data_IF_225531366827
#
_entry.id   IF_225531366827
#
_cell.length_a   1.000
_cell.length_b   1.000
_cell.length_c   1.000
_cell.angle_alpha   90.00
_cell.angle_beta   90.00
_cell.angle_gamma   90.00
#
_symmetry.space_group_name_H-M   'P 1'
#
loop_
_entity.id
_entity.type
_entity.pdbx_description
1 polymer ?
#
# COMPACT_ATOMS: atom_id res chain seq x y z
N UNK A 1 14.12 -0.45 -71.43
CA UNK A 1 13.27 0.24 -70.25
C UNK A 1 12.99 -1.39 -69.45
N UNK A 2 13.24 -2.26 -69.73
CA UNK A 2 12.87 -3.22 -68.42
C UNK A 2 13.90 -3.42 -67.30
N UNK A 3 14.98 -2.90 -67.47
CA UNK A 3 16.11 -2.71 -65.98
C UNK A 3 15.80 -1.78 -65.19
N UNK A 4 14.63 -0.80 -65.74
CA UNK A 4 14.07 0.13 -64.59
C UNK A 4 12.47 -0.53 -64.15
N UNK A 5 12.35 -1.43 -64.69
CA UNK A 5 10.96 -2.11 -64.03
C UNK A 5 11.15 -2.77 -63.05
N UNK A 6 12.44 -3.67 -62.99
CA UNK A 6 12.99 -4.85 -62.32
C UNK A 6 13.53 -4.13 -60.81
N UNK A 7 14.12 -3.22 -61.26
CA UNK A 7 14.28 -2.37 -59.48
C UNK A 7 13.22 -1.66 -59.21
N UNK A 8 12.71 -1.48 -59.56
CA UNK A 8 11.07 -0.99 -59.10
C UNK A 8 10.30 -1.89 -58.37
N UNK A 9 10.46 -3.16 -58.96
CA UNK A 9 9.25 -4.93 -57.91
C UNK A 9 10.31 -5.35 -57.04
N UNK A 10 11.59 -4.74 -57.04
CA UNK A 10 12.33 -5.04 -55.87
C UNK A 10 12.33 -3.93 -54.46
N UNK A 11 12.31 -3.11 -55.03
CA UNK A 11 12.23 -1.70 -54.09
C UNK A 11 11.20 -2.20 -53.41
N UNK A 12 9.92 -2.62 -54.18
CA UNK A 12 8.89 -2.58 -53.55
C UNK A 12 8.28 -4.00 -53.04
N UNK A 13 8.74 -4.72 -53.24
CA UNK A 13 9.21 -6.16 -52.05
C UNK A 13 9.87 -6.05 -50.72
N UNK A 14 10.56 -5.15 -50.92
CA UNK A 14 11.37 -4.29 -49.07
C UNK A 14 10.64 -3.52 -48.57
N UNK A 15 9.85 -2.55 -48.91
CA UNK A 15 9.09 -2.23 -48.10
C UNK A 15 7.50 -2.82 -47.93
N UNK A 16 7.30 -3.39 -48.39
CA UNK A 16 5.73 -4.01 -48.24
C UNK A 16 5.99 -4.94 -46.80
N UNK A 17 7.06 -5.39 -46.04
CA UNK A 17 6.85 -6.03 -44.63
C UNK A 17 6.45 -5.16 -43.92
N UNK A 18 7.19 -4.01 -43.94
CA UNK A 18 6.83 -2.62 -42.93
C UNK A 18 6.13 -2.00 -42.77
N UNK A 19 4.96 -1.95 -44.05
CA UNK A 19 3.98 -1.69 -43.91
C UNK A 19 2.52 -2.36 -43.60
N UNK A 20 2.84 -3.59 -43.51
CA UNK A 20 2.49 -4.42 -42.49
C UNK A 20 2.24 -5.06 -41.25
N UNK A 21 3.56 -4.23 -40.43
CA UNK A 21 3.71 -4.74 -39.15
C UNK A 21 3.26 -3.00 -38.54
N UNK A 22 2.65 -2.00 -39.28
CA UNK A 22 2.58 -0.55 -38.75
C UNK A 22 0.63 -0.80 -38.58
N UNK A 23 -0.04 -1.54 -39.82
CA UNK A 23 -1.29 -1.92 -39.10
C UNK A 23 -1.66 -2.71 -38.28
N UNK A 24 -1.20 -4.16 -37.84
CA UNK A 24 -1.28 -4.58 -37.01
C UNK A 24 -1.13 -3.99 -35.54
N UNK A 25 0.10 -3.55 -35.54
CA UNK A 25 0.65 -2.62 -34.05
C UNK A 25 -0.48 -1.84 -33.50
N UNK A 26 -1.93 -1.17 -34.39
CA UNK A 26 -2.86 -0.23 -34.21
C UNK A 26 -3.95 -0.56 -33.38
N UNK A 27 -4.23 -1.75 -33.07
CA UNK A 27 -5.46 -2.67 -33.34
C UNK A 27 -5.59 -3.39 -31.57
N UNK A 28 -4.61 -3.50 -31.02
CA UNK A 28 -4.00 -3.45 -29.63
C UNK A 28 -3.31 -3.46 -28.45
N UNK A 29 -3.22 -1.43 -28.91
CA UNK A 29 -2.71 -0.92 -27.86
C UNK A 29 -3.74 -0.26 -26.70
N UNK A 30 -3.63 -1.08 -25.54
CA UNK A 30 -4.75 -0.76 -24.62
C UNK A 30 -4.89 0.58 -23.99
N UNK A 31 -3.86 1.44 -24.77
CA UNK A 31 -3.99 2.67 -23.78
C UNK A 31 -5.13 3.37 -25.37
N UNK A 32 -5.46 3.16 -25.76
CA UNK A 32 -6.53 3.84 -26.79
C UNK A 32 -7.51 3.48 -26.92
N UNK A 33 -7.84 2.50 -25.91
CA UNK A 33 -9.35 2.48 -24.98
C UNK A 33 -9.62 3.51 -24.08
N UNK A 34 -8.88 3.97 -23.66
CA UNK A 34 -8.69 4.94 -22.58
C UNK A 34 -9.01 6.50 -22.49
N UNK A 35 -9.24 6.65 -24.27
CA UNK A 35 -9.69 7.64 -24.47
C UNK A 35 -11.18 8.48 -24.42
N UNK A 36 -11.98 7.64 -23.48
CA UNK A 36 -13.61 7.59 -23.90
C UNK A 36 -13.89 7.55 -22.46
N UNK A 37 -13.63 8.44 -21.53
CA UNK A 37 -14.67 9.05 -20.30
C UNK A 37 -13.93 9.81 -19.37
N UNK A 38 -13.33 11.19 -19.39
CA UNK A 38 -13.49 11.88 -19.24
C UNK A 38 -14.40 12.65 -18.32
N UNK A 39 -14.89 12.33 -17.75
CA UNK A 39 -16.22 12.85 -16.70
C UNK A 39 -15.81 13.75 -15.87
N UNK A 40 -15.44 14.66 -16.34
CA UNK A 40 -15.20 16.09 -15.26
C UNK A 40 -16.70 15.22 -14.35
N UNK A 41 -16.34 15.36 -12.80
CA UNK A 41 -16.89 15.09 -11.70
C UNK A 41 -17.79 16.63 -11.52
N UNK A 42 -18.93 16.54 -11.84
CA UNK A 42 -19.84 17.90 -11.56
C UNK A 42 -20.71 17.69 -9.98
N UNK A 43 -20.06 18.83 -8.99
CA UNK A 43 -20.34 18.52 -7.69
C UNK A 43 -21.94 19.27 -7.72
N UNK A 44 -22.54 18.37 -7.12
CA UNK A 44 -23.49 18.63 -6.25
C UNK A 44 -23.88 19.05 -4.75
N UNK A 45 -25.04 19.02 -4.31
CA UNK A 45 -25.40 19.84 -3.27
C UNK A 45 -24.60 19.27 -2.01
N UNK A 46 -23.43 19.97 -1.34
CA UNK A 46 -23.11 19.48 0.09
C UNK A 46 -24.62 19.47 1.15
N UNK A 47 -24.76 18.58 1.77
CA UNK A 47 -25.70 18.30 3.00
C UNK A 47 -24.70 18.34 4.03
N UNK A 48 -25.09 18.83 5.20
CA UNK A 48 -25.84 19.33 6.20
C UNK A 48 -24.61 18.27 7.39
N UNK A 49 -24.86 16.76 6.89
CA UNK A 49 -24.42 15.61 7.75
C UNK A 49 -24.19 14.29 6.52
N UNK A 50 -23.41 13.55 6.69
CA UNK A 50 -23.57 12.10 5.66
C UNK A 50 -23.11 11.16 7.23
N UNK A 51 -23.70 10.09 6.96
CA UNK A 51 -23.54 8.89 8.22
C UNK A 51 -22.65 7.88 7.23
N UNK A 52 -21.38 7.72 7.55
CA UNK A 52 -20.45 6.95 6.45
C UNK A 52 -20.20 5.58 7.36
N UNK A 53 -19.68 4.21 6.68
CA UNK A 53 -19.23 3.18 7.58
C UNK A 53 -18.06 3.01 7.16
N UNK A 54 -16.97 2.51 7.28
CA UNK A 54 -15.56 1.91 7.17
C UNK A 54 -15.67 0.68 6.70
N UNK A 55 -14.30 -0.22 5.98
CA UNK A 55 -14.45 -1.31 5.75
C UNK A 55 -14.21 -1.94 6.53
N UNK A 56 -13.84 -1.45 8.35
CA UNK A 56 -14.08 -2.63 9.48
C UNK A 56 -15.17 -2.20 9.75
N UNK A 57 -16.17 -1.96 9.46
CA UNK A 57 -17.66 -1.75 10.03
C UNK A 57 -18.05 -0.27 11.50
N UNK A 58 -16.93 0.22 11.58
CA UNK A 58 -16.81 1.42 11.85
C UNK A 58 -17.92 2.60 11.52
N UNK A 59 -18.62 3.20 12.50
CA UNK A 59 -20.06 3.89 11.69
C UNK A 59 -19.78 5.19 12.64
N UNK A 60 -19.92 6.31 12.21
CA UNK A 60 -19.85 7.89 12.39
C UNK A 60 -20.46 8.32 11.03
N UNK A 61 -20.61 10.09 11.92
CA UNK A 61 -21.21 11.04 10.61
C UNK A 61 -20.36 12.30 10.80
N UNK A 62 -19.72 12.24 9.30
CA UNK A 62 -19.29 13.43 9.18
C UNK A 62 -20.34 14.84 8.75
N UNK A 63 -19.28 15.85 9.50
CA UNK A 63 -20.20 17.43 9.45
C UNK A 63 -20.26 17.81 8.09
N UNK A 64 -20.91 19.01 7.73
CA UNK A 64 -21.21 19.67 6.29
C UNK A 64 -19.13 20.12 6.46
N UNK A 65 -18.86 20.72 7.37
CA UNK A 65 -17.52 21.01 7.61
C UNK A 65 -16.16 20.61 6.37
N UNK A 66 -16.65 18.80 7.33
CA UNK A 66 -16.08 17.99 6.50
C UNK A 66 -15.90 17.88 5.19
N UNK A 67 -17.58 17.63 4.73
CA UNK A 67 -17.89 17.39 3.56
C UNK A 67 -17.72 18.73 2.74
N UNK A 68 -17.36 19.64 2.69
CA UNK A 68 -17.31 20.71 2.36
C UNK A 68 -15.72 20.86 1.90
N UNK A 69 -14.54 20.01 2.81
CA UNK A 69 -13.54 19.70 2.38
C UNK A 69 -13.31 18.69 0.93
N UNK A 70 -14.16 17.74 1.63
CA UNK A 70 -14.13 16.81 0.78
C UNK A 70 -14.26 17.46 -0.85
N UNK A 71 -15.60 18.03 -1.35
CA UNK A 71 -15.78 18.87 -1.93
C UNK A 71 -14.82 19.31 -2.86
N UNK A 72 -14.14 20.54 -1.88
CA UNK A 72 -12.77 20.93 -2.47
C UNK A 72 -11.61 20.23 -3.23
N UNK A 73 -11.44 18.95 -1.91
CA UNK A 73 -10.49 17.65 -3.18
C UNK A 73 -11.24 17.24 -4.72
N UNK A 74 -12.52 17.08 -4.17
CA UNK A 74 -12.94 16.67 -5.73
C UNK A 74 -13.26 18.09 -6.77
N UNK A 75 -13.69 19.43 -6.75
CA UNK A 75 -13.36 20.34 -7.66
C UNK A 75 -12.01 20.38 -8.02
N UNK A 76 -10.27 20.53 -6.94
CA UNK A 76 -9.11 20.32 -7.49
C UNK A 76 -9.18 19.73 -8.61
N UNK A 77 -9.47 17.90 -7.80
CA UNK A 77 -9.25 16.78 -8.36
C UNK A 77 -9.28 16.67 -9.89
N UNK A 78 -10.92 17.22 -10.46
CA UNK A 78 -11.64 17.24 -11.32
C UNK A 78 -10.65 18.62 -12.29
N UNK A 79 -10.20 19.54 -11.94
CA UNK A 79 -9.77 20.88 -13.09
C UNK A 79 -8.19 20.01 -13.12
N UNK A 80 -8.01 18.93 -12.83
CA UNK A 80 -6.32 18.69 -13.18
C UNK A 80 -6.49 17.92 -14.14
N UNK A 81 -6.06 17.51 -15.36
CA UNK A 81 -5.68 16.41 -16.43
C UNK A 81 -4.43 15.46 -15.47
N UNK A 82 -5.42 14.65 -16.07
CA UNK A 82 -4.97 13.14 -15.70
C UNK A 82 -5.22 12.57 -14.21
N UNK A 83 -6.21 13.20 -13.67
CA UNK A 83 -6.74 12.95 -12.41
C UNK A 83 -8.09 12.34 -12.52
N UNK A 84 -8.36 10.54 -12.53
CA UNK A 84 -9.47 10.05 -12.63
C UNK A 84 -10.37 10.31 -11.54
N UNK A 85 -11.57 9.72 -11.36
CA UNK A 85 -12.30 9.60 -10.37
C UNK A 85 -11.54 8.81 -9.29
N UNK A 86 -10.80 7.43 -9.98
CA UNK A 86 -10.33 7.09 -8.47
C UNK A 86 -8.92 7.56 -8.21
N UNK A 87 -8.43 8.45 -8.86
CA UNK A 87 -7.55 9.55 -8.71
C UNK A 87 -8.19 10.52 -7.61
N UNK A 88 -9.49 10.73 -7.47
CA UNK A 88 -10.11 11.69 -6.48
C UNK A 88 -10.34 10.96 -5.40
N UNK A 89 -10.98 9.39 -5.62
CA UNK A 89 -11.23 8.61 -4.17
C UNK A 89 -10.37 8.36 -3.94
N UNK A 90 -8.72 8.49 -4.28
CA UNK A 90 -7.74 7.91 -3.75
C UNK A 90 -7.36 9.44 -2.52
N UNK A 91 -7.37 10.59 -3.21
CA UNK A 91 -6.86 11.92 -2.05
C UNK A 91 -8.57 11.66 -0.70
N UNK A 92 -9.75 11.22 -1.24
CA UNK A 92 -10.49 11.26 -0.04
C UNK A 92 -9.76 10.38 1.29
N UNK A 93 -9.54 9.30 0.84
CA UNK A 93 -8.93 8.15 1.27
C UNK A 93 -8.42 8.71 2.06
N UNK A 94 -6.93 9.65 1.41
CA UNK A 94 -5.99 10.05 2.12
C UNK A 94 -6.02 11.07 3.71
N UNK A 95 -6.86 12.09 2.70
CA UNK A 95 -7.27 13.13 3.78
C UNK A 95 -8.34 12.19 5.14
N UNK A 96 -9.13 11.40 4.55
CA UNK A 96 -9.57 10.48 5.40
C UNK A 96 -9.05 10.10 6.81
N UNK A 97 -8.12 9.28 6.21
CA UNK A 97 -6.94 8.57 7.01
C UNK A 97 -6.07 9.62 7.69
N UNK A 98 -5.41 10.81 7.22
CA UNK A 98 -4.85 11.62 8.00
C UNK A 98 -5.39 12.52 9.04
N UNK A 99 -6.61 12.58 8.92
CA UNK A 99 -7.07 14.28 9.49
C UNK A 99 -8.90 14.02 9.99
N UNK A 100 -9.35 12.69 9.15
CA UNK A 100 -10.71 12.64 9.12
C UNK A 100 -11.53 13.98 8.83
N UNK A 101 -10.80 14.14 7.42
CA UNK A 101 -11.10 15.40 6.68
C UNK A 101 -11.29 16.83 7.34
N UNK A 102 -10.35 17.08 8.00
CA UNK A 102 -10.22 17.90 8.95
C UNK A 102 -9.21 18.68 8.37
N UNK A 103 -9.47 20.09 8.76
CA UNK A 103 -8.35 20.90 8.39
C UNK A 103 -7.41 21.83 9.52
N UNK A 104 -6.74 21.12 9.82
CA UNK A 104 -5.74 20.77 11.17
C UNK A 104 -4.45 21.77 11.34
N UNK A 105 -4.78 22.75 12.01
CA UNK A 105 -3.42 23.58 12.17
C UNK A 105 -2.34 22.51 13.10
N UNK A 106 -1.15 23.24 13.23
CA UNK A 106 -0.26 22.69 14.15
C UNK A 106 0.11 24.11 15.31
N UNK A 107 -0.21 24.75 16.23
CA UNK A 107 0.30 25.86 16.47
C UNK A 107 0.94 25.47 17.66
N UNK A 108 1.70 24.20 18.08
CA UNK A 108 2.87 23.83 18.79
C UNK A 108 4.12 24.26 18.25
N UNK A 109 4.01 23.61 16.74
CA UNK A 109 4.94 23.99 15.66
C UNK A 109 5.10 24.83 15.15
N UNK A 110 4.11 25.39 15.00
CA UNK A 110 3.78 26.76 13.37
C UNK A 110 2.63 27.83 14.73
N UNK A 111 2.85 28.62 15.46
CA UNK A 111 1.91 29.08 15.87
C UNK A 111 1.16 30.12 15.08
N UNK A 112 2.13 30.39 13.81
CA UNK A 112 1.27 31.03 12.78
C UNK A 112 -0.25 30.47 12.17
N UNK A 113 0.06 28.99 11.98
CA UNK A 113 -1.21 28.33 11.48
C UNK A 113 -2.41 28.08 11.94
N UNK A 114 -2.12 28.73 13.20
CA UNK A 114 -3.54 28.88 14.14
C UNK A 114 -4.42 30.16 13.69
N UNK A 115 -3.58 31.16 12.64
CA UNK A 115 -4.55 32.31 12.38
C UNK A 115 -5.31 32.05 11.00
N UNK A 116 -4.81 31.10 10.22
CA UNK A 116 -5.57 30.26 9.18
C UNK A 116 -7.04 29.88 9.04
N UNK A 117 -7.83 29.46 8.39
CA UNK A 117 -8.99 28.86 8.69
C UNK A 117 -8.89 27.38 9.04
N UNK A 118 -9.04 26.81 10.67
CA UNK A 118 -9.06 25.90 10.74
C UNK A 118 -10.05 24.92 11.65
N UNK A 119 -10.36 23.09 11.72
CA UNK A 119 -10.93 22.88 12.38
C UNK A 119 -10.47 22.35 13.91
N UNK A 120 -9.52 22.84 13.95
CA UNK A 120 -8.57 22.73 15.13
C UNK A 120 -7.17 22.41 14.93
N UNK A 121 -6.64 21.91 16.59
CA UNK A 121 -5.01 22.01 16.53
C UNK A 121 -4.64 20.22 16.51
N UNK A 122 -3.80 19.63 15.52
CA UNK A 122 -2.99 18.16 15.07
C UNK A 122 -1.72 18.45 16.32
N UNK A 123 -1.58 17.31 16.36
CA UNK A 123 -0.24 17.51 17.35
C UNK A 123 0.66 16.30 16.76
N UNK A 124 0.59 16.04 16.06
CA UNK A 124 1.75 14.76 15.00
C UNK A 124 3.00 15.17 14.09
N UNK A 125 4.12 15.47 14.93
CA UNK A 125 5.53 15.99 14.48
C UNK A 125 4.87 18.07 14.31
N UNK A 126 5.16 18.16 13.14
CA UNK A 126 4.99 19.46 12.34
C UNK A 126 4.19 19.29 11.09
N UNK A 127 3.12 17.85 11.23
CA UNK A 127 2.21 17.86 9.95
C UNK A 127 1.15 18.77 9.87
N UNK A 128 0.28 19.60 9.03
CA UNK A 128 -0.77 20.62 8.78
C UNK A 128 -1.32 20.52 7.64
N UNK A 129 -2.80 20.60 7.98
CA UNK A 129 -4.29 20.64 6.98
C UNK A 129 -4.62 19.09 7.01
N UNK A 130 -5.26 18.77 5.69
CA UNK A 130 -6.27 17.91 5.20
C UNK A 130 -5.53 16.43 5.47
N UNK A 131 -3.96 16.69 4.85
CA UNK A 131 -3.15 15.46 3.99
C UNK A 131 -2.00 15.38 5.15
N UNK A 132 -2.10 16.27 6.60
CA UNK A 132 -1.08 15.91 7.31
C UNK A 132 0.34 16.49 7.46
N UNK A 133 0.38 17.27 6.25
CA UNK A 133 1.67 17.37 5.17
C UNK A 133 2.72 18.56 6.02
N UNK A 134 4.09 18.17 5.50
CA UNK A 134 4.99 18.50 6.61
C UNK A 134 5.71 19.93 5.98
N UNK A 135 5.83 20.69 6.16
CA UNK A 135 6.98 21.95 5.46
C UNK A 135 8.35 21.66 5.41
N UNK A 136 8.88 21.11 6.51
CA UNK A 136 9.80 20.22 6.68
C UNK A 136 10.48 19.49 5.29
N UNK A 137 9.00 18.88 5.22
CA UNK A 137 9.29 17.54 4.13
C UNK A 137 9.25 18.50 2.51
N UNK A 138 9.21 19.54 2.47
CA UNK A 138 9.14 19.67 0.96
C UNK A 138 7.92 20.33 0.96
N UNK A 139 6.68 20.11 1.24
CA UNK A 139 5.38 19.81 0.75
C UNK A 139 4.77 21.75 0.48
N UNK A 140 5.53 22.23 1.38
CA UNK A 140 4.98 23.61 0.79
C UNK A 140 5.36 24.43 2.15
N UNK A 141 4.80 25.57 2.03
CA UNK A 141 5.36 26.91 3.27
C UNK A 141 3.37 26.35 4.07
N UNK A 142 3.97 26.92 5.12
CA UNK A 142 2.82 26.83 6.40
C UNK A 142 1.33 27.48 5.71
N UNK A 143 1.55 28.65 4.93
CA UNK A 143 0.51 29.48 4.33
C UNK A 143 -0.23 28.67 3.23
N UNK A 144 0.67 27.50 2.63
CA UNK A 144 -0.04 26.42 1.64
C UNK A 144 -0.61 25.36 2.25
N UNK A 145 -0.47 24.66 3.24
CA UNK A 145 -0.56 23.81 3.52
C UNK A 145 -1.98 24.11 4.83
N UNK A 146 -2.00 25.50 5.37
CA UNK A 146 -3.08 25.72 5.94
C UNK A 146 -4.36 26.11 4.68
N UNK A 147 -4.07 26.24 3.49
CA UNK A 147 -5.10 26.09 2.05
C UNK A 147 -5.49 24.90 1.67
N UNK A 148 -6.46 24.76 1.83
CA UNK A 148 -7.15 23.28 1.47
C UNK A 148 -7.00 22.98 0.02
N UNK A 149 -6.81 24.18 -1.06
CA UNK A 149 -7.06 23.84 -2.48
C UNK A 149 -5.57 23.55 -2.83
N UNK A 150 -4.36 24.46 -2.13
CA UNK A 150 -3.03 24.21 -2.74
C UNK A 150 -2.97 22.79 -2.05
N UNK A 151 -2.85 22.09 -0.55
CA UNK A 151 -2.95 20.83 -0.75
C UNK A 151 -3.81 19.98 -1.54
N UNK A 152 -4.78 19.61 -2.00
CA UNK A 152 -5.17 19.29 -2.58
C UNK A 152 -4.19 19.07 -4.00
N UNK A 153 -4.24 20.36 -4.46
CA UNK A 153 -3.01 19.99 -5.74
C UNK A 153 -1.72 20.01 -5.29
N UNK A 154 -1.07 19.59 -4.66
CA UNK A 154 0.06 19.35 -3.90
C UNK A 154 -0.08 17.56 -3.62
N UNK A 155 -1.14 16.86 -3.06
CA UNK A 155 -1.45 15.53 -3.15
C UNK A 155 -1.89 15.00 -4.63
N UNK A 156 -2.44 16.12 -5.65
CA UNK A 156 -2.54 15.42 -6.92
C UNK A 156 -0.86 15.25 -7.52
N UNK A 157 -0.09 16.73 -7.66
CA UNK A 157 1.31 16.56 -8.01
C UNK A 157 1.39 16.57 -9.55
N UNK A 158 2.54 16.14 -10.07
CA UNK A 158 2.47 15.89 -10.92
C UNK A 158 3.69 17.41 -11.93
N UNK A 159 3.78 17.18 -12.92
CA UNK A 159 4.74 18.20 -13.59
C UNK A 159 4.21 19.94 -13.43
N UNK A 160 2.86 20.09 -13.50
CA UNK A 160 2.38 21.34 -12.91
C UNK A 160 1.78 21.61 -11.43
N UNK A 161 2.11 20.47 -10.93
CA UNK A 161 2.10 20.35 -8.98
C UNK A 161 2.92 21.96 -8.41
N UNK A 162 1.94 21.91 -7.05
CA UNK A 162 2.85 23.03 -6.44
C UNK A 162 3.95 22.90 -5.70
N UNK A 163 4.50 21.08 -5.75
CA UNK A 163 5.88 20.86 -5.21
C UNK A 163 6.76 19.68 -5.71
N UNK A 164 6.51 20.53 -7.50
CA UNK A 164 7.30 19.75 -8.26
C UNK A 164 8.70 20.17 -7.89
N UNK A 165 9.96 18.96 -8.10
CA UNK A 165 9.49 17.83 -8.64
C UNK A 165 9.74 16.86 -7.27
N UNK A 166 9.48 17.51 -6.60
CA UNK A 166 9.69 16.85 -5.30
C UNK A 166 9.31 17.30 -4.10
N UNK A 167 7.97 17.34 -3.10
CA UNK A 167 7.62 15.47 -3.22
C UNK A 167 6.95 15.11 -3.99
N UNK A 168 6.78 13.61 -4.56
CA UNK A 168 5.79 13.02 -5.49
C UNK A 168 4.70 13.48 -4.43
N UNK A 169 3.49 13.55 -5.92
CA UNK A 169 2.21 13.42 -5.89
C UNK A 169 1.52 12.40 -6.83
N UNK A 170 0.27 12.34 -6.21
CA UNK A 170 -0.17 11.13 -7.30
C UNK A 170 0.13 11.13 -9.10
N UNK A 171 0.33 12.09 -9.32
CA UNK A 171 0.92 11.98 -10.81
C UNK A 171 1.96 12.03 -11.43
N UNK A 172 2.42 11.72 -10.11
CA UNK A 172 4.17 11.36 -10.32
C UNK A 172 4.75 9.85 -10.36
N UNK A 173 3.44 8.97 -9.59
CA UNK A 173 3.71 7.69 -9.53
C UNK A 173 3.71 6.80 -10.61
N UNK A 174 4.16 5.81 -11.65
CA UNK A 174 4.48 5.17 -12.62
C UNK A 174 3.54 4.74 -12.10
N UNK A 175 2.17 3.91 -13.25
CA UNK A 175 1.34 3.18 -13.44
C UNK A 175 0.29 3.02 -12.28
N UNK A 176 0.08 4.18 -11.29
CA UNK A 176 -0.46 4.02 -10.15
C UNK A 176 -2.38 3.96 -10.70
N UNK A 177 -2.80 4.14 -12.28
CA UNK A 177 -4.05 3.53 -12.33
C UNK A 177 -4.42 1.79 -12.55
N UNK A 178 -3.30 1.23 -12.42
CA UNK A 178 -3.23 -0.13 -12.09
C UNK A 178 -2.83 -0.62 -10.50
N UNK A 179 -2.58 0.42 -9.77
CA UNK A 179 -2.25 -0.09 -8.66
C UNK A 179 -3.11 -0.37 -7.51
N UNK A 180 -3.47 -0.56 -6.22
CA UNK A 180 -4.76 -0.80 -5.27
C UNK A 180 -4.94 0.85 -4.59
N UNK A 181 -6.00 1.15 -4.55
CA UNK A 181 -6.30 2.41 -4.33
C UNK A 181 -5.33 2.92 -3.03
N UNK A 182 -5.12 2.12 -2.12
CA UNK A 182 -4.53 2.19 -0.93
C UNK A 182 -2.97 2.48 -0.66
N UNK A 183 -2.60 1.69 -1.71
CA UNK A 183 -1.18 1.60 -2.15
C UNK A 183 -0.68 2.49 -2.47
N UNK A 184 -1.88 3.86 -3.78
CA UNK A 184 -1.16 4.84 -4.13
C UNK A 184 -1.43 5.79 -3.23
N UNK A 185 -2.23 6.08 -2.01
CA UNK A 185 -2.52 6.94 -0.94
C UNK A 185 -1.29 6.88 -0.35
N UNK A 186 -1.25 5.30 0.01
CA UNK A 186 0.50 5.37 1.19
C UNK A 186 1.72 5.82 0.11
N UNK A 187 1.84 5.53 -1.45
CA UNK A 187 2.68 5.87 -2.15
C UNK A 187 3.22 7.50 -1.87
N UNK A 188 1.93 7.93 -1.87
CA UNK A 188 1.98 9.47 -1.92
C UNK A 188 2.63 10.17 -0.46
N UNK A 189 1.78 9.50 0.42
CA UNK A 189 1.89 10.11 1.74
C UNK A 189 3.16 9.48 2.62
N UNK A 190 3.60 8.50 2.18
CA UNK A 190 4.96 7.98 2.56
C UNK A 190 4.17 7.65 4.49
N UNK A 191 2.84 7.34 4.63
CA UNK A 191 2.89 7.17 6.01
C UNK A 191 3.65 5.63 6.43
N UNK A 192 3.68 5.77 7.46
CA UNK A 192 4.29 4.40 8.64
C UNK A 192 2.88 3.67 8.62
N UNK A 193 2.02 3.38 7.89
CA UNK A 193 0.57 3.05 8.12
C UNK A 193 -0.11 2.80 6.85
N UNK A 194 0.55 1.80 6.00
CA UNK A 194 -0.10 1.91 4.55
C UNK A 194 -1.19 1.26 4.26
N UNK A 195 -2.04 0.40 5.47
CA UNK A 195 -3.41 0.19 5.17
C UNK A 195 -4.34 1.00 5.29
N UNK A 196 -4.32 1.85 6.47
CA UNK A 196 -5.15 2.76 6.89
C UNK A 196 -6.16 3.43 5.97
N UNK A 197 -5.89 3.53 4.95
CA UNK A 197 -6.45 4.28 4.12
C UNK A 197 -7.47 3.10 2.82
N UNK A 198 -7.13 2.10 2.72
CA UNK A 198 -8.05 0.54 2.22
C UNK A 198 -9.40 1.35 3.45
N UNK A 199 -9.50 0.86 5.03
CA UNK A 199 -10.59 1.38 5.77
C UNK A 199 -11.62 2.00 4.80
N UNK A 200 -11.25 3.30 4.58
CA UNK A 200 -11.83 4.58 3.85
C UNK A 200 -12.60 4.01 2.74
N UNK A 201 -11.92 3.19 2.17
CA UNK A 201 -12.34 3.32 0.39
C UNK A 201 -13.91 3.34 0.18
N UNK A 202 -14.55 2.53 1.08
CA UNK A 202 -16.25 2.68 1.60
C UNK A 202 -16.85 4.19 1.57
N UNK A 203 -16.22 4.80 2.78
CA UNK A 203 -16.23 6.06 2.96
C UNK A 203 -16.33 7.32 2.33
N UNK A 204 -15.06 6.83 0.97
CA UNK A 204 -14.69 7.80 -0.14
C UNK A 204 -15.88 7.33 -1.27
N UNK A 205 -16.17 6.66 -1.58
CA UNK A 205 -16.74 6.36 -2.60
C UNK A 205 -18.31 6.69 -2.46
N UNK A 206 -19.02 6.49 -0.81
CA UNK A 206 -20.12 7.61 -0.73
C UNK A 206 -19.85 9.00 -0.50
N UNK A 207 -18.89 9.19 0.10
CA UNK A 207 -18.81 10.61 -0.42
C UNK A 207 -18.70 10.99 -1.50
N UNK A 208 -18.54 10.49 -2.88
CA UNK A 208 -18.18 10.91 -4.22
C UNK A 208 -19.64 10.69 -4.56
N UNK A 209 -20.25 9.57 -4.12
CA UNK A 209 -21.57 9.06 -4.48
C UNK A 209 -22.72 10.34 -4.39
N UNK A 210 -22.13 10.86 -3.35
CA UNK A 210 -23.05 11.87 -2.46
C UNK A 210 -23.45 13.44 -3.17
N UNK A 211 -22.01 13.39 -3.13
CA UNK A 211 -21.35 15.05 -3.60
C UNK A 211 -21.53 15.26 -4.86
N UNK A 212 -21.49 14.31 -6.04
CA UNK A 212 -21.19 14.25 -7.84
C UNK A 212 -22.51 14.14 -8.08
N UNK A 213 -22.96 14.80 -8.98
CA UNK A 213 -24.33 14.86 -10.06
C UNK A 213 -24.22 13.86 -10.92
N UNK A 214 -24.37 12.43 -11.29
CA UNK A 214 -24.09 12.09 -12.02
C UNK A 214 -24.17 10.14 -11.79
N UNK A 215 -23.77 10.13 -10.72
CA UNK A 215 -23.78 8.51 -10.35
C UNK A 215 -25.04 7.93 -9.49
N UNK A 216 -26.46 7.92 -10.51
CA UNK A 216 -27.46 7.57 -10.74
C UNK A 216 -27.76 6.53 -11.89
N UNK A 217 -27.27 5.07 -11.27
CA UNK A 217 -27.95 3.99 -11.48
C UNK A 217 -27.26 2.75 -11.80
N UNK A 218 -27.66 1.71 -10.87
CA UNK A 218 -27.48 0.24 -11.22
C UNK A 218 -28.61 -0.12 -9.57
N UNK A 219 -29.58 0.10 -9.60
CA UNK A 219 -30.31 -0.58 -8.49
C UNK A 219 -30.92 -1.71 -9.21
N UNK A 220 -30.72 -2.81 -9.11
CA UNK A 220 -30.94 -4.30 -9.73
C UNK A 220 -32.41 -4.98 -8.60
N UNK A 221 -33.29 -4.60 -8.49
CA UNK A 221 -34.15 -5.83 -8.52
C UNK A 221 -33.68 -7.17 -8.02
N UNK A 222 -34.58 -7.73 -7.08
CA UNK A 222 -34.83 -9.13 -6.60
C UNK A 222 -35.96 -9.75 -7.41
N UNK A 223 -35.82 -11.00 -7.46
CA UNK A 223 -37.07 -11.68 -7.12
C UNK A 223 -36.83 -13.23 -6.48
N UNK A 224 -37.74 -13.54 -5.47
CA UNK A 224 -37.25 -14.68 -4.94
C UNK A 224 -36.89 -16.20 -5.45
N UNK A 225 -36.94 -17.19 -5.01
CA UNK A 225 -37.11 -18.50 -4.73
C UNK A 225 -36.62 -19.38 -6.02
N UNK A 226 -36.06 -19.96 -6.08
CA UNK A 226 -36.20 -21.90 -5.42
C UNK A 226 -35.57 -22.47 -6.21
N UNK A 227 -34.95 -23.37 -5.00
CA UNK A 227 -34.21 -24.80 -4.82
C UNK A 227 -34.62 -25.64 -5.78
N UNK A 228 -33.71 -26.90 -7.06
CA UNK A 228 -33.03 -27.88 -6.10
C UNK A 228 -31.76 -28.39 -6.12
N UNK A 229 -31.46 -29.40 -6.06
CA UNK A 229 -30.00 -29.92 -5.37
C UNK A 229 -29.33 -30.26 -6.62
N UNK A 230 -27.54 -30.79 -6.39
CA UNK A 230 -27.14 -31.88 -6.57
C UNK A 230 -25.40 -31.45 -6.56
N UNK A 231 -24.64 -32.10 -5.79
CA UNK A 231 -23.00 -32.32 -5.32
C UNK A 231 -22.81 -31.12 -5.72
N UNK A 232 -21.07 -31.27 -4.58
CA UNK A 232 -20.10 -31.29 -4.47
C UNK A 232 -19.64 -31.81 -5.67
N UNK A 233 -18.06 -31.15 -6.78
CA UNK A 233 -16.77 -31.69 -6.66
C UNK A 233 -15.68 -31.09 -5.51
N UNK A 234 -14.59 -31.59 -4.64
CA UNK A 234 -14.13 -30.72 -3.76
C UNK A 234 -13.02 -30.13 -4.69
N UNK A 235 -12.44 -28.86 -4.13
CA UNK A 235 -11.30 -27.85 -4.34
C UNK A 235 -10.45 -28.80 -3.67
N UNK A 236 -9.26 -29.53 -4.20
CA UNK A 236 -7.41 -29.62 -3.67
C UNK A 236 -6.97 -28.06 -3.10
N UNK A 237 -7.19 -27.30 -2.61
CA UNK A 237 -6.26 -26.55 -1.90
C UNK A 237 -6.81 -25.70 -0.36
N UNK A 238 -6.62 -26.61 0.78
CA UNK A 238 -6.66 -26.51 2.16
C UNK A 238 -4.78 -26.53 2.33
N UNK A 239 -4.57 -25.37 2.27
CA UNK A 239 -3.44 -24.61 2.54
C UNK A 239 -2.76 -26.23 4.35
N UNK A 240 -2.06 -26.54 4.07
CA UNK A 240 -2.00 -27.50 5.57
C UNK A 240 -2.13 -26.49 6.74
N UNK A 241 -3.01 -26.54 7.04
CA UNK A 241 -2.99 -25.74 8.76
C UNK A 241 -2.32 -26.72 9.57
N UNK A 242 -0.97 -26.01 9.92
CA UNK A 242 0.40 -26.51 10.88
C UNK A 242 0.09 -25.33 11.54
N UNK A 243 -0.03 -25.72 13.10
CA UNK A 243 -0.43 -24.72 14.12
C UNK A 243 0.96 -24.46 14.69
N UNK A 244 2.05 -25.27 14.09
CA UNK A 244 3.53 -24.76 14.46
C UNK A 244 4.26 -23.24 13.86
N UNK A 245 4.56 -22.73 15.36
CA UNK A 245 5.10 -21.79 15.61
C UNK A 245 6.69 -21.73 15.57
N UNK A 246 7.94 -21.29 14.95
CA UNK A 246 9.02 -21.45 15.23
C UNK A 246 9.98 -19.87 15.58
N UNK A 247 10.99 -20.22 16.29
CA UNK A 247 11.73 -18.65 16.40
C UNK A 247 11.98 -17.99 15.23
N UNK A 248 12.03 -16.83 15.03
CA UNK A 248 12.70 -16.16 13.44
C UNK A 248 14.07 -16.27 12.82
N UNK A 249 14.89 -16.33 13.83
CA UNK A 249 16.77 -16.62 13.87
C UNK A 249 17.19 -18.06 14.30
N UNK A 250 17.77 -18.67 13.81
CA UNK A 250 18.92 -19.76 14.05
C UNK A 250 19.19 -19.77 16.26
N UNK A 251 19.16 -21.10 16.65
CA UNK A 251 19.33 -21.11 18.05
C UNK A 251 20.50 -20.29 18.14
N UNK A 252 20.81 -19.80 19.47
CA UNK A 252 22.26 -19.19 19.42
C UNK A 252 22.92 -18.03 18.73
N UNK A 253 22.00 -17.74 17.66
CA UNK A 253 22.48 -16.83 16.75
C UNK A 253 22.52 -15.56 16.77
N UNK A 254 21.64 -15.27 18.04
CA UNK A 254 20.32 -13.97 18.19
C UNK A 254 21.18 -13.06 19.75
N UNK A 255 20.79 -12.01 19.97
CA UNK A 255 20.70 -11.27 20.94
C UNK A 255 19.63 -10.29 21.40
N UNK A 256 18.71 -10.14 21.88
CA UNK A 256 17.54 -9.69 22.10
C UNK A 256 18.25 -7.88 22.57
N UNK A 257 17.94 -7.34 22.09
CA UNK A 257 18.01 -5.36 22.22
C UNK A 257 17.17 -4.54 21.69
N UNK A 258 15.74 -4.80 21.87
CA UNK A 258 14.78 -3.78 21.75
C UNK A 258 13.44 -4.53 21.79
N UNK A 259 13.10 -3.73 22.62
CA UNK A 259 11.67 -4.33 23.45
C UNK A 259 10.47 -3.93 22.54
N UNK A 260 9.28 -4.27 21.59
CA UNK A 260 8.54 -3.67 21.81
C UNK A 260 7.76 -2.15 22.47
N UNK A 261 7.23 -1.51 22.18
CA UNK A 261 6.55 -0.53 23.03
C UNK A 261 7.45 1.05 22.50
N UNK A 262 6.99 2.12 23.76
CA UNK A 262 7.30 3.78 24.10
C UNK A 262 8.97 3.03 23.89
N UNK A 263 9.89 3.53 23.50
CA UNK A 263 11.43 4.13 23.30
C UNK A 263 12.05 5.22 22.92
N UNK A 264 13.08 5.55 23.25
CA UNK A 264 13.66 6.47 22.45
C UNK A 264 14.46 6.57 21.97
N UNK A 265 13.87 6.95 20.60
CA UNK A 265 14.40 6.52 19.38
C UNK A 265 15.87 6.48 18.92
N UNK A 266 17.04 5.38 19.10
CA UNK A 266 18.36 5.83 19.37
C UNK A 266 19.21 6.62 17.90
N UNK A 267 18.43 6.68 16.74
CA UNK A 267 19.13 7.15 16.04
C UNK A 267 18.58 9.01 15.82
N UNK A 268 17.41 9.40 15.99
CA UNK A 268 16.88 10.75 16.31
C UNK A 268 17.11 11.04 17.96
N UNK A 269 17.16 10.34 19.08
CA UNK A 269 16.89 10.43 20.68
C UNK A 269 15.99 11.08 20.97
N UNK A 270 14.53 10.84 20.09
CA UNK A 270 12.92 11.55 20.30
C UNK A 270 12.46 10.36 20.95
N UNK A 271 11.22 10.59 21.43
CA UNK A 271 10.53 9.52 21.85
C UNK A 271 9.80 9.29 20.76
N UNK A 272 9.84 7.56 20.52
CA UNK A 272 9.13 6.66 19.59
C UNK A 272 8.16 5.80 19.53
N UNK A 273 7.69 5.32 19.22
CA UNK A 273 7.24 3.57 19.72
C UNK A 273 7.44 2.61 18.73
N UNK A 274 8.28 1.70 19.48
CA UNK A 274 8.41 0.14 18.60
C UNK A 274 7.73 -0.55 18.22
N UNK A 275 7.38 -0.65 17.21
CA UNK A 275 6.50 -1.49 16.13
C UNK A 275 6.94 -3.24 15.92
N UNK A 276 7.93 -2.98 17.00
CA UNK A 276 8.43 -4.85 16.64
C UNK A 276 9.44 -5.42 18.17
N UNK A 277 10.51 -6.25 17.72
CA UNK A 277 11.48 -6.83 18.48
C UNK A 277 12.89 -6.47 17.55
N UNK A 278 13.58 -5.71 18.38
CA UNK A 278 15.12 -6.13 17.39
C UNK A 278 16.06 -6.93 18.17
N UNK A 279 16.53 -8.02 17.33
CA UNK A 279 17.34 -9.11 17.47
C UNK A 279 18.51 -9.24 16.90
N UNK A 280 19.26 -8.74 17.25
CA UNK A 280 20.83 -8.39 16.91
C UNK A 280 21.13 -9.71 16.67
N UNK A 281 22.05 -9.74 15.74
CA UNK A 281 22.66 -10.77 14.88
C UNK A 281 23.63 -10.71 14.24
N UNK A 282 24.57 -11.54 13.69
CA UNK A 282 25.64 -10.99 12.90
C UNK A 282 25.14 -11.13 11.21
N UNK A 283 25.51 -9.82 10.36
CA UNK A 283 25.13 -10.05 9.08
C UNK A 283 25.25 -11.11 7.88
N UNK A 284 24.23 -11.20 7.83
CA UNK A 284 24.03 -12.76 6.70
C UNK A 284 23.39 -14.00 7.46
N UNK A 285 23.26 -13.38 8.81
CA UNK A 285 22.44 -14.74 9.46
C UNK A 285 21.10 -15.41 8.54
N UNK A 286 20.73 -16.65 8.74
CA UNK A 286 19.21 -16.94 8.26
C UNK A 286 18.52 -16.72 9.01
N UNK A 287 17.05 -15.75 8.41
CA UNK A 287 15.72 -15.01 9.11
C UNK A 287 15.38 -16.55 8.58
N UNK A 288 14.35 -16.89 9.37
CA UNK A 288 13.17 -18.05 9.05
C UNK A 288 11.81 -17.47 9.27
N UNK A 289 11.22 -17.83 8.22
CA UNK A 289 9.61 -17.92 8.61
C UNK A 289 8.88 -18.62 9.87
N UNK A 290 8.40 -17.64 10.60
CA UNK A 290 7.76 -17.87 12.15
C UNK A 290 6.84 -19.28 11.69
N UNK A 291 6.21 -19.04 10.92
CA UNK A 291 5.14 -20.20 10.80
C UNK A 291 5.20 -20.88 9.49
N UNK A 292 4.03 -21.52 8.45
CA UNK A 292 3.73 -21.90 7.38
C UNK A 292 2.89 -20.60 6.96
N UNK A 293 2.78 -20.03 5.91
CA UNK A 293 2.00 -19.21 5.07
C UNK A 293 2.60 -18.90 3.81
N UNK A 294 2.12 -17.49 3.17
CA UNK A 294 2.15 -17.10 1.97
C UNK A 294 3.01 -15.46 1.83
N UNK A 295 4.07 -15.53 1.02
CA UNK A 295 4.66 -14.14 1.23
C UNK A 295 3.70 -13.10 0.87
N UNK A 296 3.26 -12.20 1.75
CA UNK A 296 2.64 -11.12 0.94
C UNK A 296 3.57 -9.78 0.38
N UNK A 297 4.58 -9.65 1.22
CA UNK A 297 5.54 -8.32 0.82
C UNK A 297 6.63 -9.05 1.13
N UNK A 298 7.30 -8.71 -0.42
CA UNK A 298 9.04 -9.22 -0.80
C UNK A 298 9.49 -8.07 -1.23
N UNK A 299 10.15 -6.74 -0.46
CA UNK A 299 10.64 -5.67 -1.40
C UNK A 299 11.43 -4.90 -0.48
N UNK A 300 12.05 -3.46 -1.24
CA UNK A 300 13.71 -2.50 -0.72
C UNK A 300 12.61 -1.59 -0.87
N UNK A 301 12.40 -0.89 0.51
CA UNK A 301 11.68 0.13 0.83
C UNK A 301 12.02 0.88 2.43
N UNK A 302 12.63 2.32 1.77
CA UNK A 302 12.89 3.57 3.05
C UNK A 302 13.05 3.07 4.13
N UNK A 303 12.48 3.53 4.99
CA UNK A 303 12.86 3.35 6.54
C UNK A 303 12.87 2.10 7.26
N UNK A 304 12.38 0.81 6.12
CA UNK A 304 12.39 -0.04 7.04
C UNK A 304 13.58 -1.57 5.64
N UNK A 305 14.28 -0.56 4.68
CA UNK A 305 15.60 -1.07 4.13
C UNK A 305 14.49 -2.74 3.11
N UNK A 306 15.48 -3.50 3.64
CA UNK A 306 14.67 -5.18 2.88
C UNK A 306 13.37 -5.48 3.67
N UNK A 307 12.09 -5.55 3.28
CA UNK A 307 11.04 -6.38 4.37
C UNK A 307 10.05 -7.03 3.03
N UNK A 308 10.31 -8.10 4.18
CA UNK A 308 9.34 -9.35 4.30
C UNK A 308 8.01 -9.27 5.21
N UNK A 309 6.92 -9.78 4.44
CA UNK A 309 5.65 -10.14 5.26
C UNK A 309 5.44 -10.90 4.79
N UNK A 310 4.95 -12.13 5.61
CA UNK A 310 4.53 -13.11 5.29
C UNK A 310 2.78 -13.04 6.22
N UNK A 311 1.88 -13.54 5.74
CA UNK A 311 0.35 -14.42 6.19
C UNK A 311 0.53 -15.20 6.68
N UNK A 312 -0.09 -15.92 7.57
CA UNK A 312 -0.25 -17.57 8.23
C UNK A 312 -2.10 -17.21 8.81
N UNK A 313 -2.21 -18.78 8.34
CA UNK A 313 -3.61 -18.83 9.58
C UNK A 313 -3.24 -19.71 10.28
N UNK A 314 -3.48 -19.48 12.09
CA UNK A 314 -2.71 -20.02 12.92
C UNK A 314 -4.04 -20.03 13.87
N UNK A 315 -4.04 -21.30 14.69
CA UNK A 315 -5.36 -21.30 15.11
C UNK A 315 -6.72 -20.60 14.49
N UNK A 316 -7.41 -21.04 13.33
CA UNK A 316 -7.92 -20.35 12.86
C UNK A 316 -8.56 -18.89 11.94
N UNK A 317 -6.79 -17.90 13.13
CA UNK A 317 -7.00 -16.66 12.48
C UNK A 317 -5.53 -16.12 12.21
N UNK A 318 -6.17 -15.44 11.14
CA UNK A 318 -5.04 -14.40 10.55
C UNK A 318 -4.11 -13.79 10.55
N UNK A 319 -2.94 -13.87 10.55
CA UNK A 319 -1.81 -13.19 11.84
C UNK A 319 -0.77 -13.03 10.55
N UNK A 320 -0.05 -12.28 10.36
CA UNK A 320 0.91 -12.02 9.49
C UNK A 320 2.37 -11.38 10.69
N UNK A 321 3.28 -12.21 10.10
CA UNK A 321 4.77 -11.65 10.49
C UNK A 321 5.55 -10.96 9.61
N UNK A 322 6.28 -9.75 9.88
CA UNK A 322 7.32 -8.83 9.44
C UNK A 322 8.28 -8.62 9.40
N UNK A 323 9.81 -9.00 8.58
CA UNK A 323 10.97 -9.21 9.11
C UNK A 323 11.90 -7.89 8.23
N UNK A 324 12.44 -6.73 8.67
CA UNK A 324 12.69 -5.43 8.07
C UNK A 324 14.42 -5.70 8.54
N UNK A 325 15.32 -4.67 7.65
CA UNK A 325 16.58 -4.47 7.35
C UNK A 325 17.66 -5.41 6.90
N UNK A 326 17.01 -5.90 5.79
CA UNK A 326 17.93 -7.11 5.18
C UNK A 326 18.15 -6.10 4.18
N UNK A 327 19.29 -6.24 3.81
CA UNK A 327 20.15 -5.85 2.40
C UNK A 327 19.09 -6.60 0.93
N UNK A 328 19.25 -5.26 0.17
CA UNK A 328 18.48 -5.73 -0.79
C UNK A 328 18.74 -6.77 -1.57
N UNK A 329 20.22 -7.82 -1.28
CA UNK A 329 20.33 -8.91 -1.94
C UNK A 329 19.79 -9.94 -0.85
N UNK A 330 19.70 -9.47 0.04
CA UNK A 330 19.30 -10.29 1.31
C UNK A 330 18.10 -11.17 1.28
N UNK A 331 17.03 -10.84 0.54
CA UNK A 331 15.21 -11.48 0.17
C UNK A 331 15.69 -12.69 -0.73
N UNK A 332 14.86 -13.62 -0.32
CA UNK A 332 15.36 -14.70 -0.69
C UNK A 332 13.66 -15.40 -1.21
N UNK A 333 12.73 -14.64 -1.28
CA UNK A 333 11.63 -14.76 -1.99
C UNK A 333 10.61 -13.81 -2.54
N UNK A 334 9.89 -14.13 -3.03
CA UNK A 334 8.66 -13.20 -4.00
C UNK A 334 7.27 -13.06 -3.27
N UNK A 335 6.58 -11.88 -3.84
CA UNK A 335 5.37 -12.17 -3.82
C UNK A 335 4.92 -13.20 -3.78
N UNK A 336 3.86 -13.86 -3.12
CA UNK A 336 3.11 -15.08 -3.80
C UNK A 336 3.60 -16.33 -3.58
N UNK A 337 5.00 -16.33 -2.94
CA UNK A 337 5.54 -17.88 -2.66
C UNK A 337 4.69 -18.41 -1.69
N UNK A 338 4.49 -19.62 -1.28
CA UNK A 338 4.56 -20.16 -0.03
C UNK A 338 5.57 -20.45 0.54
N UNK A 339 5.30 -20.93 1.94
CA UNK A 339 6.73 -20.86 3.09
C UNK A 339 6.44 -21.84 3.69
N UNK A 340 6.95 -22.61 4.62
CA UNK A 340 6.96 -23.08 5.52
C UNK A 340 7.71 -22.67 6.97
N UNK A 341 7.35 -22.94 8.44
CA UNK A 341 7.88 -22.81 9.21
C UNK A 341 9.16 -23.39 9.57
N UNK A 342 10.26 -22.41 9.50
CA UNK A 342 11.60 -22.37 9.77
C UNK A 342 12.57 -22.58 8.66
N UNK A 343 11.71 -22.23 7.28
CA UNK A 343 12.19 -21.86 6.10
C UNK A 343 13.39 -20.77 5.69
N UNK A 344 14.32 -20.82 5.45
CA UNK A 344 15.00 -19.51 4.94
C UNK A 344 14.81 -18.39 3.86
N UNK A 345 14.14 -17.79 4.57
CA UNK A 345 12.89 -16.65 3.51
C UNK A 345 14.18 -15.27 3.35
N UNK A 346 14.96 -14.89 3.85
CA UNK A 346 16.50 -13.67 3.89
C UNK A 346 17.24 -13.48 4.71
N UNK A 347 18.09 -12.62 4.89
CA UNK A 347 19.03 -12.86 5.87
C UNK A 347 19.37 -11.55 6.10
N UNK A 348 19.67 -11.34 7.63
CA UNK A 348 20.25 -10.26 8.29
C UNK A 348 20.72 -9.27 7.91
N UNK A 349 20.26 -8.15 7.95
CA UNK A 349 21.44 -6.63 7.20
C UNK A 349 21.05 -5.66 8.14
N UNK A 350 21.62 -4.53 7.52
CA UNK A 350 21.51 -3.32 7.85
C UNK A 350 21.16 -2.27 7.23
N UNK A 351 20.24 -2.18 6.85
CA UNK A 351 19.61 -1.61 5.57
C UNK A 351 18.41 -0.52 6.18
N UNK A 352 18.03 0.47 5.36
CA UNK A 352 16.47 1.24 6.05
C UNK A 352 17.25 2.37 7.11
N UNK A 353 16.64 2.21 8.28
CA UNK A 353 16.65 3.04 9.48
C UNK A 353 17.61 1.91 10.99
N UNK A 354 18.76 1.74 10.78
CA UNK A 354 19.22 0.54 11.40
C UNK A 354 20.44 1.34 11.75
N UNK A 355 20.63 0.80 13.35
CA UNK A 355 22.04 1.46 14.01
C UNK A 355 23.01 0.37 14.05
N UNK A 356 22.66 -0.71 13.17
CA UNK A 356 23.84 -1.82 12.97
C UNK A 356 22.58 -3.42 12.70
N UNK A 357 23.72 -4.39 12.36
CA UNK A 357 22.95 -5.19 11.75
C UNK A 357 22.23 -6.15 13.25
N UNK A 358 20.79 -6.55 12.85
CA UNK A 358 19.88 -6.97 13.41
C UNK A 358 18.65 -7.22 12.68
N UNK A 359 17.87 -8.34 13.39
CA UNK A 359 15.91 -8.64 12.78
C UNK A 359 15.29 -7.66 13.80
N UNK A 360 14.55 -6.77 12.57
CA UNK A 360 13.49 -5.89 13.49
C UNK A 360 12.03 -7.20 13.08
N UNK A 361 11.62 -8.05 14.25
CA UNK A 361 10.43 -9.26 14.01
C UNK A 361 9.35 -8.39 14.45
N UNK A 362 8.16 -8.36 13.82
CA UNK A 362 6.85 -7.50 14.16
C UNK A 362 5.80 -8.74 13.76
N UNK A 363 4.53 -9.21 14.76
CA UNK A 363 3.68 -10.21 14.66
C UNK A 363 2.27 -9.11 14.65
N UNK A 364 1.73 -8.80 13.50
CA UNK A 364 -0.01 -8.57 13.38
C UNK A 364 -0.73 -9.35 13.22
N UNK A 365 -1.91 -9.03 14.59
CA UNK A 365 -2.57 -9.82 14.30
C UNK A 365 -4.11 -9.26 12.92
N UNK A 366 -4.35 -10.23 12.66
CA UNK A 366 -5.34 -9.57 11.58
C UNK A 366 -4.96 -9.68 10.15
N UNK A 367 -3.55 -9.92 10.14
CA UNK A 367 -3.28 -10.03 8.35
C UNK A 367 -1.52 -8.74 8.18
N UNK A 368 -1.10 -9.28 6.77
CA UNK A 368 -0.05 -8.04 6.44
C UNK A 368 -0.32 -6.99 7.08
N UNK A 369 -1.52 -6.31 7.32
CA UNK A 369 -1.41 -4.84 7.04
C UNK A 369 -1.89 -4.17 8.78
N UNK A 370 -2.15 -5.12 9.50
CA UNK A 370 -3.05 -4.64 10.84
C UNK A 370 -1.82 -4.69 11.91
N UNK A 371 -1.99 -4.12 12.96
CA UNK A 371 -1.35 -3.63 13.75
C UNK A 371 -0.47 -4.28 14.44
N UNK A 372 0.85 -4.39 15.27
CA UNK A 372 1.48 -4.86 15.54
C UNK A 372 1.35 -5.21 16.97
N UNK A 373 1.72 -6.26 17.11
CA UNK A 373 1.59 -6.35 19.24
C UNK A 373 3.13 -7.14 19.58
N UNK A 374 3.45 -7.16 20.62
CA UNK A 374 4.55 -7.66 21.31
C UNK A 374 4.86 -8.79 20.42
N UNK A 375 5.64 -8.92 20.22
CA UNK A 375 6.06 -10.35 18.68
C UNK A 375 6.62 -11.61 20.25
N UNK A 376 7.90 -11.11 20.98
CA UNK A 376 7.94 -11.41 21.80
C UNK A 376 7.18 -12.41 22.72
N UNK A 377 6.24 -11.74 23.53
CA UNK A 377 4.93 -12.01 23.63
C UNK A 377 4.25 -13.08 23.01
N UNK A 378 3.83 -12.86 21.77
CA UNK A 378 2.87 -13.76 21.30
C UNK A 378 4.15 -15.05 21.00
N UNK A 379 5.43 -14.71 20.59
CA UNK A 379 6.13 -16.40 20.21
C UNK A 379 6.26 -16.74 21.37
N UNK A 380 6.55 -16.78 22.60
CA UNK A 380 6.34 -17.21 23.92
C UNK A 380 4.53 -17.99 24.31
N UNK A 381 3.99 -17.12 24.06
CA UNK A 381 2.11 -17.79 23.91
C UNK A 381 2.01 -18.63 22.78
N UNK A 382 2.28 -18.88 22.21
CA UNK A 382 2.64 -19.73 20.67
C UNK A 382 3.63 -21.27 20.68
N UNK A 383 4.42 -21.27 21.75
CA UNK A 383 5.75 -21.89 22.78
C UNK A 383 6.46 -21.99 20.88
N UNK A 384 6.75 -20.86 20.36
CA UNK A 384 7.89 -20.83 19.22
C UNK A 384 9.16 -21.90 19.59
N UNK A 385 8.87 -22.88 18.55
CA UNK A 385 10.25 -23.65 18.53
C UNK A 385 11.58 -23.23 18.03
N UNK A 386 12.82 -23.10 18.97
CA UNK A 386 14.29 -23.17 18.95
C UNK A 386 14.36 -23.65 17.56
N UNK A 387 15.09 -23.71 16.61
CA UNK A 387 15.98 -24.22 15.61
C UNK A 387 17.22 -24.29 15.50
N UNK A 388 17.92 -24.80 15.21
CA UNK A 388 19.62 -24.73 15.57
C UNK A 388 19.97 -24.12 13.77
N UNK A 389 19.39 -24.43 13.06
CA UNK A 389 19.54 -24.08 11.23
C UNK A 389 17.79 -24.44 10.33
N UNK A 390 17.90 -23.55 9.40
CA UNK A 390 17.60 -23.37 8.71
C UNK A 390 16.12 -25.13 8.13
N UNK A 391 15.26 -25.09 8.18
CA UNK A 391 14.74 -25.97 7.50
C UNK A 391 14.64 -26.45 5.70
N UNK A 392 15.21 -27.39 5.33
CA UNK A 392 15.11 -27.45 3.72
C UNK A 392 14.14 -27.80 3.24
N UNK A 393 13.62 -26.41 2.35
CA UNK A 393 12.12 -26.93 1.92
C UNK A 393 12.34 -27.45 0.31
N UNK A 394 11.24 -28.35 0.43
CA UNK A 394 10.65 -29.44 -0.13
C UNK A 394 11.01 -28.74 -1.66
N UNK A 395 12.03 -28.57 -2.37
CA UNK A 395 11.98 -28.42 -3.76
C UNK A 395 11.51 -29.54 -4.69
N UNK A 396 10.99 -28.63 -5.15
CA UNK A 396 10.26 -29.82 -6.57
C UNK A 396 11.16 -30.74 -7.54
N UNK A 397 11.22 -31.91 -7.08
CA UNK A 397 11.96 -32.47 -7.68
C UNK A 397 10.88 -33.17 -9.12
N UNK A 398 11.04 -32.66 -10.26
CA UNK A 398 10.48 -32.34 -11.47
C UNK A 398 10.92 -34.50 -11.59
N UNK A 399 9.49 -34.87 -11.09
CA UNK A 399 9.49 -36.32 -11.90
C UNK A 399 9.66 -36.18 -13.18
N UNK A 400 10.89 -36.71 -13.66
CA UNK A 400 11.35 -37.51 -14.71
C UNK A 400 10.29 -38.89 -14.93
N UNK A 401 9.35 -38.80 -15.35
CA UNK A 401 8.53 -40.24 -15.95
C UNK A 401 9.77 -40.84 -16.78
N UNK A 402 10.00 -41.65 -15.94
CA UNK A 402 10.48 -43.09 -17.02
C UNK A 402 9.99 -43.75 -17.05
N UNK A 403 9.31 -44.13 -18.52
CA UNK A 403 9.13 -44.82 -18.76
C UNK A 403 9.84 -45.66 -19.59
N UNK A 404 9.85 -47.23 -19.48
CA UNK A 404 10.70 -48.35 -20.16
C UNK A 404 10.65 -49.45 -18.61
#
# INVERSE_FOLDING_TARGET
MMKKLAIAVVALMFLAPTLGLVTIGLVMNPAAIACLSSSSLTLGNVPDSLVVTTANGETFTLNKQQLTHAATIITVGSGIEGVTRDGVQIALMAALTESTLRQLANTGTYPESGDYPNDGNGSDHDSLGLFQMRPQSGWGSVAGLMDPEYQAAAFFGGPSGPNYPSPRGLLDIPGWQSMGKGEVAQAVEVSAYPDRYNNYEPVAEKILATLTIGASTSTTTAPSTTTPPTTSPSSPDAVARSSRVVFPLPEGSWVHTGDFGPRIDPITGESAFHTGTDLAAADGTPILAAADGVVTVAEFSGGWGGLIVIEHHIDSTTVATAYAHMWQTGIHVTVGDRVIAGQHIGDVGSSGRSTGPHLHFEVRPGGTYAEAIDAAKWLNDHDAADLPEATAGAGCSAMTGGTS
#
